data_IF_068698110514
#
_entry.id   IF_068698110514
#
_cell.length_a   1.000
_cell.length_b   1.000
_cell.length_c   1.000
_cell.angle_alpha   90.00
_cell.angle_beta   90.00
_cell.angle_gamma   90.00
#
_symmetry.space_group_name_H-M   'P 1'
#
loop_
_entity.id
_entity.type
_entity.pdbx_description
1 polymer ?
#
# COMPACT_ATOMS: atom_id res chain seq x y z
N UNK A 1 -15.91 65.43 -18.89
CA UNK A 1 -15.63 65.31 -17.63
C UNK A 1 -15.48 64.30 -16.55
N UNK A 2 -14.69 62.97 -17.35
CA UNK A 2 -14.88 61.36 -16.75
C UNK A 2 -13.73 61.65 -15.59
N UNK A 3 -14.18 61.39 -14.33
CA UNK A 3 -13.25 61.16 -12.86
C UNK A 3 -12.75 59.77 -13.45
N UNK A 4 -11.36 59.62 -13.59
CA UNK A 4 -10.96 58.34 -12.91
C UNK A 4 -10.27 58.45 -12.22
N UNK A 5 -11.46 57.31 -11.63
CA UNK A 5 -11.10 57.03 -10.02
C UNK A 5 -9.70 56.33 -10.33
N UNK A 6 -8.82 56.78 -8.93
CA UNK A 6 -7.41 56.12 -8.87
C UNK A 6 -7.74 54.95 -8.72
N UNK A 7 -7.22 53.97 -9.35
CA UNK A 7 -6.67 52.40 -9.17
C UNK A 7 -5.63 52.10 -7.95
N UNK A 8 -6.03 51.98 -6.67
CA UNK A 8 -5.01 51.99 -5.74
C UNK A 8 -4.33 50.99 -5.46
N UNK A 9 -3.06 50.73 -6.26
CA UNK A 9 -2.20 49.60 -6.06
C UNK A 9 -1.45 48.96 -5.40
N UNK A 10 -2.67 49.28 -4.15
CA UNK A 10 -1.94 48.45 -2.59
C UNK A 10 -3.04 47.28 -2.96
N UNK A 11 -4.18 47.58 -3.26
CA UNK A 11 -5.21 46.62 -3.43
C UNK A 11 -5.66 44.64 -3.74
N UNK A 12 -3.79 44.91 -4.65
CA UNK A 12 -3.89 43.39 -5.61
C UNK A 12 -2.93 42.89 -4.91
N UNK A 13 -1.32 43.40 -4.36
CA UNK A 13 -0.59 42.79 -3.78
C UNK A 13 -0.62 42.74 -2.35
N UNK A 14 -1.28 43.28 -1.76
CA UNK A 14 -1.05 43.00 -0.29
C UNK A 14 -1.96 41.71 0.34
N UNK A 15 -3.09 41.85 -0.19
CA UNK A 15 -4.48 41.12 -0.16
C UNK A 15 -3.23 39.11 -0.41
N UNK A 16 -2.62 39.52 -1.40
CA UNK A 16 -2.27 38.22 -1.65
C UNK A 16 -0.85 37.77 -0.93
N UNK A 17 -0.34 38.55 -0.45
CA UNK A 17 0.62 38.81 0.56
C UNK A 17 0.72 37.99 2.12
N UNK A 18 -0.78 38.52 2.49
CA UNK A 18 -1.29 38.41 3.60
C UNK A 18 -2.00 36.75 3.75
N UNK A 19 -2.89 36.52 2.52
CA UNK A 19 -3.05 35.03 2.30
C UNK A 19 -1.81 34.30 1.92
N UNK A 20 -0.83 34.39 1.47
CA UNK A 20 0.69 33.62 1.54
C UNK A 20 1.30 33.77 2.78
N UNK A 21 1.33 34.43 3.57
CA UNK A 21 1.40 34.19 4.95
C UNK A 21 0.76 33.75 5.85
N UNK A 22 -0.83 33.85 5.48
CA UNK A 22 -1.42 32.64 6.73
C UNK A 22 -1.47 31.70 5.71
N UNK A 23 -1.50 31.23 4.92
CA UNK A 23 -0.85 29.96 4.11
C UNK A 23 0.06 29.23 4.70
N UNK A 24 1.55 30.07 4.95
CA UNK A 24 2.69 29.49 5.39
C UNK A 24 2.54 29.44 6.95
N UNK A 25 1.75 30.22 7.38
CA UNK A 25 1.74 29.85 9.15
C UNK A 25 0.80 28.97 8.97
N UNK A 26 -0.31 28.39 8.28
CA UNK A 26 -1.31 27.12 8.70
C UNK A 26 -0.71 25.77 8.47
N UNK A 27 0.46 25.99 7.47
CA UNK A 27 1.22 24.83 6.81
C UNK A 27 2.28 24.27 8.00
N UNK A 28 2.88 25.71 8.69
CA UNK A 28 3.34 25.18 10.15
C UNK A 28 2.91 24.43 10.64
N UNK A 29 1.65 25.28 11.53
CA UNK A 29 0.94 24.73 12.48
C UNK A 29 0.62 23.41 12.19
N UNK A 30 0.06 22.78 10.86
CA UNK A 30 -0.26 21.37 10.56
C UNK A 30 0.79 20.59 10.84
N UNK A 31 2.33 20.68 10.22
CA UNK A 31 3.36 20.43 10.47
C UNK A 31 3.83 20.04 11.99
N UNK A 32 3.36 21.26 12.80
CA UNK A 32 3.83 21.09 14.45
C UNK A 32 3.25 20.06 14.66
N UNK A 33 1.22 20.19 14.52
CA UNK A 33 0.52 19.43 14.85
C UNK A 33 0.87 17.80 14.37
N UNK A 34 0.91 17.38 13.47
CA UNK A 34 1.26 16.08 12.67
C UNK A 34 2.79 15.37 13.63
N UNK A 35 3.52 16.54 14.14
CA UNK A 35 5.22 16.34 14.86
C UNK A 35 4.69 15.46 16.25
N UNK A 36 3.73 16.78 16.95
CA UNK A 36 3.42 16.49 18.33
C UNK A 36 1.82 15.51 18.52
N UNK A 37 1.38 15.28 17.59
CA UNK A 37 0.36 13.62 16.89
C UNK A 37 1.32 12.49 17.27
N UNK A 38 2.54 12.58 16.64
CA UNK A 38 3.22 11.88 16.43
C UNK A 38 4.30 11.01 17.84
N UNK A 39 4.82 12.30 18.64
CA UNK A 39 5.49 12.00 19.65
C UNK A 39 4.47 11.57 20.56
N UNK A 40 3.25 12.11 20.81
CA UNK A 40 2.10 11.67 21.48
C UNK A 40 1.75 9.77 21.54
N UNK A 41 1.56 9.80 20.00
CA UNK A 41 1.76 8.00 19.75
C UNK A 41 2.31 7.14 20.08
N UNK A 42 3.98 7.92 20.19
CA UNK A 42 5.08 7.13 20.27
C UNK A 42 5.34 6.56 22.19
N UNK A 43 4.64 7.91 22.66
CA UNK A 43 4.38 8.04 23.89
C UNK A 43 3.32 6.88 24.70
N UNK A 44 2.43 6.91 23.53
CA UNK A 44 1.33 5.92 24.25
C UNK A 44 1.70 4.19 23.93
N UNK A 45 2.03 4.49 22.88
CA UNK A 45 2.43 2.69 22.31
C UNK A 45 3.76 2.23 23.18
N UNK A 46 4.94 3.13 23.58
CA UNK A 46 5.85 2.73 24.33
C UNK A 46 5.21 2.22 25.74
N UNK A 47 4.27 3.12 26.20
CA UNK A 47 3.61 2.39 27.86
C UNK A 47 3.00 1.51 27.45
N UNK A 48 2.40 1.33 26.39
CA UNK A 48 1.50 0.06 26.58
C UNK A 48 2.39 -1.20 25.96
N UNK A 49 2.80 -0.87 25.61
CA UNK A 49 3.74 -2.42 25.37
C UNK A 49 5.76 -1.87 25.16
N UNK A 50 6.62 -2.46 26.50
CA UNK A 50 8.05 -2.19 26.30
C UNK A 50 8.71 -3.16 24.76
N UNK A 51 7.89 -3.76 24.16
CA UNK A 51 8.36 -3.85 22.91
C UNK A 51 8.65 -2.86 21.77
N UNK A 52 7.97 -2.15 21.65
CA UNK A 52 7.57 -1.22 21.39
C UNK A 52 8.79 -0.65 20.17
N UNK A 53 10.15 0.01 20.80
CA UNK A 53 11.18 0.73 20.51
C UNK A 53 12.01 -0.04 21.04
N UNK A 54 11.84 -1.78 21.16
CA UNK A 54 13.16 -2.36 20.73
C UNK A 54 13.55 -2.38 19.41
N UNK A 55 15.26 -2.37 19.39
CA UNK A 55 15.89 -2.67 18.49
C UNK A 55 15.58 -3.88 17.44
N UNK A 56 14.92 -5.02 17.66
CA UNK A 56 14.15 -6.36 17.16
C UNK A 56 13.03 -5.88 16.33
N UNK A 57 12.14 -5.08 17.22
CA UNK A 57 10.80 -4.29 16.69
C UNK A 57 11.18 -3.07 15.60
N UNK A 58 11.50 -2.43 15.81
CA UNK A 58 12.62 -1.66 14.65
C UNK A 58 12.55 -2.35 13.55
N UNK A 59 13.88 -3.65 13.65
CA UNK A 59 14.73 -4.16 12.45
C UNK A 59 13.14 -5.33 11.39
N UNK A 60 12.25 -5.40 12.77
CA UNK A 60 11.49 -6.59 11.80
C UNK A 60 9.80 -5.37 10.63
N UNK A 61 10.26 -3.81 11.54
CA UNK A 61 9.61 -2.83 11.07
C UNK A 61 10.42 -2.40 9.39
N UNK A 62 11.44 -2.38 9.85
CA UNK A 62 12.10 -2.17 8.73
C UNK A 62 12.22 -3.17 7.50
N UNK A 63 12.34 -4.52 7.45
CA UNK A 63 12.14 -5.81 6.73
C UNK A 63 11.21 -5.77 6.34
N UNK A 64 9.67 -5.19 6.92
CA UNK A 64 8.65 -5.43 6.26
C UNK A 64 8.31 -3.82 5.01
N UNK A 65 8.93 -2.99 5.54
CA UNK A 65 8.16 -1.47 4.74
C UNK A 65 8.80 -1.33 3.27
N UNK A 66 9.52 -2.35 3.11
CA UNK A 66 10.22 -2.42 1.50
C UNK A 66 9.23 -3.17 0.74
N UNK A 67 8.53 -4.53 1.32
CA UNK A 67 6.99 -5.16 0.55
C UNK A 67 6.28 -4.36 0.52
N UNK A 68 5.48 -3.48 1.48
CA UNK A 68 4.42 -2.84 1.34
C UNK A 68 4.83 -1.68 0.53
N UNK A 69 6.07 -0.93 0.37
CA UNK A 69 5.88 0.27 -0.34
C UNK A 69 6.03 -0.28 -1.90
N UNK A 70 6.31 -1.61 -2.32
CA UNK A 70 6.22 -1.90 -3.47
C UNK A 70 4.66 -1.92 -4.21
N UNK A 71 3.99 -2.56 -2.91
CA UNK A 71 2.13 -2.50 -3.33
C UNK A 71 2.02 -1.01 -3.56
N UNK A 72 2.25 -0.09 -2.60
CA UNK A 72 1.53 1.34 -2.87
C UNK A 72 2.37 1.82 -3.80
N UNK A 73 3.52 1.42 -4.41
CA UNK A 73 4.10 1.68 -6.14
C UNK A 73 3.25 1.48 -6.88
N UNK A 74 2.63 0.53 -7.26
CA UNK A 74 1.81 -0.29 -7.95
C UNK A 74 0.32 0.05 -8.03
N UNK A 75 -0.31 0.50 -6.60
CA UNK A 75 -1.18 1.04 -6.81
C UNK A 75 -1.37 2.65 -6.83
N UNK A 76 -0.18 3.54 -7.28
CA UNK A 76 0.03 4.82 -7.07
C UNK A 76 0.38 4.78 -8.67
N UNK A 77 0.54 3.87 -9.96
CA UNK A 77 0.33 3.90 -11.25
C UNK A 77 -0.99 4.31 -11.52
N UNK A 78 -1.80 3.22 -11.38
CA UNK A 78 -3.48 2.84 -11.25
C UNK A 78 -3.97 4.29 -10.85
N UNK A 79 -3.29 4.89 -9.44
CA UNK A 79 -3.99 6.20 -9.29
C UNK A 79 -3.89 7.39 -10.53
N UNK A 80 -2.61 7.10 -11.05
CA UNK A 80 -2.06 8.19 -12.08
C UNK A 80 -3.03 8.22 -13.58
N UNK A 81 -3.58 6.81 -13.35
CA UNK A 81 -4.12 6.51 -14.80
C UNK A 81 -5.87 6.57 -14.82
N UNK A 82 -5.84 7.20 -13.16
CA UNK A 82 -7.30 7.15 -12.76
C UNK A 82 -8.04 6.33 -12.47
N UNK A 83 -7.57 5.36 -12.19
CA UNK A 83 -7.59 3.73 -11.97
C UNK A 83 -7.88 3.49 -10.03
N UNK A 84 -8.70 2.83 -9.73
CA UNK A 84 -8.64 2.31 -8.11
C UNK A 84 -8.37 0.75 -8.18
N UNK A 85 -7.27 0.25 -7.53
CA UNK A 85 -7.46 -1.08 -7.48
C UNK A 85 -7.56 -1.54 -5.68
N UNK A 86 -8.62 -2.30 -5.61
CA UNK A 86 -9.15 -3.05 -4.42
C UNK A 86 -8.39 -4.14 -4.02
N UNK A 87 -8.12 -4.91 -4.57
CA UNK A 87 -8.37 -6.79 -5.15
C UNK A 87 -6.62 -6.60 -4.92
N UNK A 88 -5.57 -5.76 -4.53
CA UNK A 88 -4.06 -5.94 -4.53
C UNK A 88 -3.82 -7.12 -3.15
N UNK A 89 -4.31 -6.69 -2.12
CA UNK A 89 -4.19 -7.56 -0.65
C UNK A 89 -5.08 -8.71 -1.07
N UNK A 90 -6.25 -9.31 -1.09
CA UNK A 90 -6.78 -10.03 -1.88
C UNK A 90 -5.92 -11.32 -2.92
N UNK A 91 -5.25 -10.73 -3.89
CA UNK A 91 -4.41 -10.99 -5.39
C UNK A 91 -2.90 -11.23 -4.53
N UNK A 92 -2.64 -10.63 -3.77
CA UNK A 92 -1.14 -10.88 -2.69
C UNK A 92 -1.44 -12.28 -1.99
N UNK A 93 -2.79 -12.17 -1.25
CA UNK A 93 -3.41 -13.19 -0.47
C UNK A 93 -3.01 -14.69 -1.38
N UNK A 94 -3.81 -14.83 -2.36
CA UNK A 94 -4.53 -15.65 -3.47
C UNK A 94 -2.66 -16.30 -4.00
N UNK A 95 -1.96 -15.95 -4.44
CA UNK A 95 -0.60 -15.96 -5.01
C UNK A 95 0.36 -16.77 -3.40
N UNK A 96 0.09 -16.09 -2.65
CA UNK A 96 1.02 -16.58 -1.27
C UNK A 96 0.00 -17.66 -0.88
N UNK A 97 -0.71 -18.16 -1.07
CA UNK A 97 -1.64 -19.64 -1.05
C UNK A 97 -1.28 -20.92 -2.08
N UNK A 98 -1.20 -19.99 -3.07
CA UNK A 98 -0.54 -20.55 -4.49
C UNK A 98 0.70 -21.34 -4.16
N UNK A 99 2.07 -20.59 -3.53
CA UNK A 99 3.35 -20.93 -3.08
C UNK A 99 2.90 -22.20 -2.10
N UNK A 100 2.34 -21.78 -1.13
CA UNK A 100 1.96 -23.01 0.27
C UNK A 100 1.16 -24.18 -0.46
N UNK A 101 0.05 -24.36 -1.25
CA UNK A 101 -0.17 -25.40 -1.86
C UNK A 101 0.78 -25.70 -2.94
N UNK A 102 1.89 -25.23 -3.75
CA UNK A 102 2.75 -25.72 -4.09
C UNK A 102 3.95 -26.58 -3.53
N UNK A 103 4.31 -26.04 -2.51
CA UNK A 103 5.45 -26.42 -1.69
C UNK A 103 5.56 -27.29 -1.13
N UNK A 104 3.68 -27.74 -0.70
CA UNK A 104 3.22 -28.51 0.22
C UNK A 104 3.23 -29.78 -0.35
N UNK A 105 3.07 -29.65 -2.31
CA UNK A 105 2.58 -30.90 -3.24
C UNK A 105 4.15 -31.05 -3.51
N UNK A 106 5.05 -31.01 -3.07
CA UNK A 106 6.80 -31.06 -3.20
C UNK A 106 7.03 -29.89 -4.22
N UNK A 107 6.54 -29.48 -5.07
CA UNK A 107 7.03 -28.75 -5.91
C UNK A 107 8.80 -27.75 -5.57
N UNK A 108 9.15 -27.49 -6.12
CA UNK A 108 10.28 -26.59 -5.56
C UNK A 108 10.12 -25.16 -5.46
N UNK A 109 10.58 -24.50 -4.52
CA UNK A 109 10.56 -23.02 -4.30
C UNK A 109 10.10 -22.28 -5.55
N UNK A 110 11.31 -22.16 -6.55
CA UNK A 110 11.19 -21.60 -7.73
C UNK A 110 10.08 -21.95 -8.58
N UNK A 111 9.87 -22.79 -8.86
CA UNK A 111 8.21 -23.35 -9.45
C UNK A 111 7.17 -22.52 -8.95
N UNK A 112 7.27 -23.11 -7.56
CA UNK A 112 6.12 -21.82 -6.82
C UNK A 112 6.16 -20.63 -6.68
N UNK A 113 7.22 -19.85 -6.97
CA UNK A 113 7.20 -18.53 -7.27
C UNK A 113 6.59 -18.15 -8.76
N UNK A 114 7.05 -19.03 -9.83
CA UNK A 114 6.85 -19.03 -11.12
C UNK A 114 5.30 -18.73 -11.05
N UNK A 115 4.47 -20.14 -10.48
CA UNK A 115 2.96 -19.96 -10.18
C UNK A 115 2.82 -18.38 -9.56
N UNK A 116 3.06 -18.48 -9.04
CA UNK A 116 2.42 -17.11 -7.68
C UNK A 116 2.35 -15.79 -8.29
N UNK A 117 3.66 -15.62 -9.46
CA UNK A 117 3.70 -14.70 -10.25
C UNK A 117 2.47 -14.51 -11.46
N UNK A 118 2.06 -16.35 -11.90
CA UNK A 118 1.58 -16.11 -13.26
C UNK A 118 0.06 -15.76 -12.56
N UNK A 119 -0.05 -16.54 -10.99
CA UNK A 119 -1.67 -15.80 -10.59
C UNK A 119 -1.80 -14.47 -10.43
N UNK A 120 -1.22 -13.54 -9.84
CA UNK A 120 -1.01 -12.13 -9.80
C UNK A 120 -1.28 -11.91 -11.77
N UNK A 121 -0.25 -12.12 -12.42
CA UNK A 121 -0.46 -11.85 -13.70
C UNK A 121 -2.09 -11.74 -14.67
N UNK A 122 -2.49 -13.06 -14.47
CA UNK A 122 -3.81 -13.34 -14.77
C UNK A 122 -4.85 -12.75 -13.97
N UNK A 123 -4.55 -12.41 -12.77
CA UNK A 123 -5.96 -11.71 -11.96
C UNK A 123 -5.81 -9.87 -12.52
N UNK A 124 -4.41 -9.27 -12.34
CA UNK A 124 -4.16 -8.02 -13.37
C UNK A 124 -4.77 -8.26 -14.65
N UNK A 125 -4.52 -9.51 -15.93
CA UNK A 125 -4.93 -9.02 -16.90
C UNK A 125 -6.42 -9.21 -17.31
N UNK A 126 -7.03 -9.79 -16.49
CA UNK A 126 -8.56 -9.75 -16.46
C UNK A 126 -8.92 -8.70 -15.70
N UNK A 127 -8.49 -7.86 -14.63
CA UNK A 127 -9.50 -6.51 -14.32
C UNK A 127 -8.52 -5.68 -15.60
N UNK A 128 -7.31 -5.52 -15.90
CA UNK A 128 -7.51 -4.53 -17.14
C UNK A 128 -8.32 -5.10 -18.27
N UNK A 129 -8.85 -6.02 -18.74
CA UNK A 129 -9.47 -6.87 -19.72
C UNK A 129 -10.72 -6.25 -19.37
N UNK A 130 -11.57 -6.46 -18.67
CA UNK A 130 -12.32 -5.69 -17.85
C UNK A 130 -12.71 -4.38 -17.88
N UNK A 131 -11.34 -3.94 -17.54
CA UNK A 131 -11.53 -2.21 -17.52
C UNK A 131 -11.36 -1.62 -19.13
N UNK A 132 -10.51 -1.76 -19.62
CA UNK A 132 -10.09 -1.60 -20.65
C UNK A 132 -10.87 -1.88 -21.87
N UNK A 133 -10.85 -3.58 -22.14
CA UNK A 133 -11.89 -4.05 -22.96
C UNK A 133 -13.42 -4.07 -23.19
N UNK A 134 -14.20 -4.19 -21.54
CA UNK A 134 -15.17 -4.31 -21.60
C UNK A 134 -15.96 -2.72 -21.05
N UNK A 135 -14.86 -2.11 -21.00
CA UNK A 135 -15.27 -0.77 -20.24
C UNK A 135 -16.12 -0.83 -18.56
N UNK A 136 -15.88 -1.35 -18.35
CA UNK A 136 -16.33 -1.63 -16.54
C UNK A 136 -15.23 -0.65 -15.91
N UNK A 137 -16.00 0.11 -14.89
CA UNK A 137 -15.09 1.07 -13.88
C UNK A 137 -14.16 0.33 -13.04
N UNK A 138 -13.25 0.76 -13.16
CA UNK A 138 -11.96 -0.24 -12.34
C UNK A 138 -12.22 -0.51 -10.95
N UNK A 139 -13.12 0.15 -10.48
CA UNK A 139 -13.52 0.47 -8.99
C UNK A 139 -14.55 -1.15 -8.64
N UNK A 140 -15.17 -1.37 -9.71
CA UNK A 140 -16.07 -2.41 -9.92
C UNK A 140 -14.94 -3.57 -10.04
N UNK A 141 -14.41 -3.69 -11.34
CA UNK A 141 -13.74 -4.96 -11.84
C UNK A 141 -12.62 -5.15 -10.89
N UNK A 142 -12.08 -4.10 -9.70
CA UNK A 142 -11.31 -4.81 -8.56
C UNK A 142 -12.11 -5.06 -7.72
N UNK A 143 -13.17 -4.68 -7.05
CA UNK A 143 -13.88 -4.94 -6.15
C UNK A 143 -14.16 -6.62 -6.50
N UNK A 144 -15.03 -6.99 -7.38
CA UNK A 144 -15.33 -8.43 -8.30
C UNK A 144 -13.71 -9.30 -7.72
N UNK A 145 -13.03 -8.80 -8.50
CA UNK A 145 -11.91 -9.84 -8.28
C UNK A 145 -11.23 -9.41 -6.74
N UNK A 146 -11.24 -8.17 -5.76
CA UNK A 146 -11.22 -8.64 -4.41
C UNK A 146 -11.51 -9.70 -3.70
N UNK A 147 -13.02 -9.70 -4.16
CA UNK A 147 -13.99 -10.90 -3.41
C UNK A 147 -13.66 -12.33 -3.76
N UNK A 148 -13.70 -12.41 -5.41
CA UNK A 148 -13.15 -13.43 -6.12
C UNK A 148 -11.78 -14.48 -5.51
N UNK A 149 -10.55 -13.44 -5.80
CA UNK A 149 -9.04 -13.73 -5.24
C UNK A 149 -9.27 -14.53 -3.31
N UNK A 150 -10.39 -13.42 -2.80
CA UNK A 150 -10.00 -14.08 -1.35
C UNK A 150 -10.82 -15.20 -1.31
N UNK A 151 -11.88 -15.38 -1.80
CA UNK A 151 -12.77 -16.72 -1.96
C UNK A 151 -11.78 -18.01 -2.57
N UNK A 152 -10.76 -17.72 -3.29
CA UNK A 152 -10.61 -18.77 -3.95
C UNK A 152 -8.89 -18.81 -3.29
N UNK A 153 -8.62 -18.08 -2.27
CA UNK A 153 -7.33 -18.35 -1.42
C UNK A 153 -8.54 -19.10 -0.30
N UNK A 154 -9.38 -18.72 0.18
CA UNK A 154 -10.14 -19.23 1.43
C UNK A 154 -10.17 -20.65 0.96
N UNK A 155 -10.42 -21.05 -0.66
CA UNK A 155 -11.16 -22.74 -0.83
C UNK A 155 -9.27 -23.34 -1.13
N UNK A 156 -8.52 -22.74 -2.17
CA UNK A 156 -7.55 -23.56 -2.18
C UNK A 156 -6.51 -23.74 -0.42
N UNK A 157 -6.82 -23.02 0.63
CA UNK A 157 -6.16 -22.87 1.51
C UNK A 157 -6.81 -24.45 2.43
N UNK A 158 -8.05 -24.43 2.13
CA UNK A 158 -9.34 -25.21 2.63
C UNK A 158 -9.58 -24.53 3.66
N UNK A 159 -9.23 -23.04 4.15
CA UNK A 159 -9.74 -21.89 5.60
C UNK A 159 -8.54 -22.15 6.51
N UNK A 160 -7.48 -23.03 6.01
CA UNK A 160 -6.44 -23.30 7.42
C UNK A 160 -5.04 -22.09 6.88
N UNK A 161 -4.23 -22.26 8.11
CA UNK A 161 -3.35 -21.35 8.22
C UNK A 161 -1.76 -22.49 7.22
N UNK A 162 -1.29 -22.03 6.30
CA UNK A 162 -0.30 -22.86 5.26
C UNK A 162 0.79 -22.16 5.91
N UNK A 163 1.47 -22.88 6.60
CA UNK A 163 2.64 -23.19 7.50
C UNK A 163 3.51 -23.74 6.74
N UNK A 164 4.42 -23.06 5.87
CA UNK A 164 6.11 -23.29 4.64
C UNK A 164 7.12 -23.84 5.45
N UNK A 165 7.21 -22.78 6.87
CA UNK A 165 8.40 -22.69 7.48
C UNK A 165 9.87 -23.55 7.12
N UNK A 166 9.05 -25.19 8.10
CA UNK A 166 10.03 -26.39 7.95
C UNK A 166 10.06 -26.95 6.44
N UNK A 167 9.77 -26.53 5.49
CA UNK A 167 10.29 -26.65 4.11
C UNK A 167 11.24 -25.48 3.23
N UNK A 168 11.26 -24.52 3.88
CA UNK A 168 11.63 -22.88 3.45
C UNK A 168 13.43 -23.11 4.33
N UNK A 169 13.04 -23.29 5.30
CA UNK A 169 14.47 -23.21 6.60
C UNK A 169 15.88 -24.08 5.77
N UNK A 170 15.84 -24.44 4.40
CA UNK A 170 17.08 -24.70 3.94
C UNK A 170 17.34 -23.29 2.76
N UNK A 171 16.64 -22.33 2.53
CA UNK A 171 16.96 -21.09 1.86
C UNK A 171 16.88 -19.99 2.98
N UNK A 172 16.34 -20.10 4.19
CA UNK A 172 16.52 -19.23 4.79
C UNK A 172 16.88 -19.20 6.45
N UNK A 173 17.92 -20.47 6.23
CA UNK A 173 19.06 -20.03 7.32
C UNK A 173 19.82 -18.74 6.46
N UNK A 174 19.65 -17.68 7.66
CA UNK A 174 21.31 -16.72 7.69
C UNK A 174 22.59 -17.21 7.23
N UNK A 175 22.76 -16.61 5.67
CA UNK A 175 24.33 -16.76 5.90
C UNK A 175 24.92 -15.98 6.94
N UNK A 176 25.61 -17.40 7.29
CA UNK A 176 26.45 -16.95 8.99
C UNK A 176 27.24 -15.93 8.04
N UNK A 177 26.91 -14.72 8.92
CA UNK A 177 28.22 -13.96 8.51
C UNK A 177 28.91 -13.74 10.03
#
# INVERSE_FOLDING_TARGET
MSETRPENPISRGAWASVAAWLWRWRRQADILLLLLASLVLIVVFRSQSAYYMTPQHLSSLANDLPFRAILVVAMTLLLVVGGIDLSIGSVMALSSVVIGVMVQNGWSVEVAILGAILTGATCGAVNGGLSVGLRIPSFIATLGMLEFARGAAAWLSDSKLMLIRAKIDTIATPIAG
#
